data_IF_096773849479
#
_entry.id   IF_096773849479
#
_cell.length_a   1.000
_cell.length_b   1.000
_cell.length_c   1.000
_cell.angle_alpha   90.00
_cell.angle_beta   90.00
_cell.angle_gamma   90.00
#
_symmetry.space_group_name_H-M   'P 1'
#
loop_
_entity.id
_entity.type
_entity.pdbx_description
1 polymer ?
#
# COMPACT_ATOMS: atom_id res chain seq x y z
N UNK A 1 -31.23 -12.92 -23.48
CA UNK A 1 -30.50 -13.91 -22.76
C UNK A 1 -28.67 -13.25 -22.56
N UNK A 2 -28.17 -12.71 -22.98
CA UNK A 2 -27.01 -12.40 -22.67
C UNK A 2 -26.79 -11.51 -21.29
N UNK A 3 -27.88 -10.04 -21.42
CA UNK A 3 -27.75 -9.60 -20.47
C UNK A 3 -28.15 -9.83 -18.79
N UNK A 4 -29.06 -10.92 -18.45
CA UNK A 4 -28.62 -11.68 -17.93
C UNK A 4 -27.71 -12.20 -17.06
N UNK A 5 -26.69 -12.92 -18.06
CA UNK A 5 -25.44 -13.72 -17.53
C UNK A 5 -24.73 -13.31 -17.41
N UNK A 6 -24.12 -11.51 -18.20
CA UNK A 6 -23.48 -10.62 -17.57
C UNK A 6 -23.92 -10.06 -16.33
N UNK A 7 -24.98 -10.19 -15.50
CA UNK A 7 -25.20 -9.49 -14.57
C UNK A 7 -25.21 -10.38 -13.28
N UNK A 8 -25.15 -11.85 -13.66
CA UNK A 8 -24.65 -12.96 -12.84
C UNK A 8 -23.44 -13.29 -12.29
N UNK A 9 -22.58 -13.24 -13.80
CA UNK A 9 -20.77 -13.05 -13.55
C UNK A 9 -20.27 -11.69 -12.90
N UNK A 10 -21.21 -10.08 -13.10
CA UNK A 10 -20.73 -9.35 -12.57
C UNK A 10 -21.03 -9.36 -10.70
N UNK A 11 -21.61 -10.11 -10.82
CA UNK A 11 -22.29 -10.04 -9.48
C UNK A 11 -21.86 -11.45 -8.40
N UNK A 12 -21.04 -12.15 -9.37
CA UNK A 12 -20.14 -12.84 -8.62
C UNK A 12 -18.97 -12.68 -8.94
N UNK A 13 -18.29 -11.83 -9.57
CA UNK A 13 -16.89 -11.91 -9.97
C UNK A 13 -16.65 -10.41 -9.46
N UNK A 14 -17.29 -9.35 -9.61
CA UNK A 14 -17.35 -8.18 -9.09
C UNK A 14 -16.70 -8.16 -7.41
N UNK A 15 -17.00 -9.04 -6.70
CA UNK A 15 -16.54 -9.00 -5.38
C UNK A 15 -14.58 -9.33 -5.24
N UNK A 16 -14.50 -10.03 -6.18
CA UNK A 16 -13.18 -10.27 -6.23
C UNK A 16 -12.24 -9.84 -7.29
N UNK A 17 -12.57 -9.18 -8.63
CA UNK A 17 -11.73 -8.74 -9.72
C UNK A 17 -11.52 -6.79 -8.89
N UNK A 18 -12.57 -6.25 -8.69
CA UNK A 18 -12.44 -5.16 -8.41
C UNK A 18 -11.18 -4.89 -7.10
N UNK A 19 -10.66 -5.64 -5.73
CA UNK A 19 -9.88 -5.75 -4.74
C UNK A 19 -8.38 -5.81 -5.67
N UNK A 20 -8.65 -7.13 -6.66
CA UNK A 20 -7.61 -7.60 -7.21
C UNK A 20 -7.15 -6.51 -8.09
N UNK A 21 -8.09 -5.91 -8.55
CA UNK A 21 -7.51 -4.39 -9.68
C UNK A 21 -6.90 -3.33 -8.96
N UNK A 22 -7.77 -2.95 -8.14
CA UNK A 22 -7.06 -2.09 -6.86
C UNK A 22 -5.60 -2.12 -6.55
N UNK A 23 -5.42 -3.65 -5.79
CA UNK A 23 -4.58 -4.54 -5.12
C UNK A 23 -2.96 -3.48 -6.33
N UNK A 24 -3.20 -3.97 -7.83
CA UNK A 24 -2.52 -4.25 -8.72
C UNK A 24 -1.82 -2.67 -9.17
N UNK A 25 -3.16 -2.04 -9.28
CA UNK A 25 -2.46 -0.38 -9.51
C UNK A 25 -1.63 0.12 -8.80
N UNK A 26 -2.12 -0.07 -6.96
CA UNK A 26 -1.72 0.29 -5.98
C UNK A 26 -0.19 0.04 -5.74
N UNK A 27 0.18 -1.04 -6.28
CA UNK A 27 1.72 -1.86 -6.35
C UNK A 27 2.60 -1.02 -7.68
N UNK A 28 1.89 -0.86 -8.67
CA UNK A 28 2.33 -0.39 -9.61
C UNK A 28 2.44 1.13 -9.17
N UNK A 29 1.69 1.86 -8.94
CA UNK A 29 1.66 3.49 -8.44
C UNK A 29 2.52 3.60 -6.81
N UNK A 30 2.44 2.47 -6.36
CA UNK A 30 3.36 2.20 -5.11
C UNK A 30 4.64 2.64 -5.16
N UNK A 31 5.19 1.26 -6.01
CA UNK A 31 6.50 1.50 -6.77
C UNK A 31 7.41 2.38 -8.15
N UNK A 32 6.13 3.32 -8.12
CA UNK A 32 6.27 4.50 -9.11
C UNK A 32 6.87 5.67 -7.93
N UNK A 33 6.09 6.02 -6.97
CA UNK A 33 5.95 6.86 -6.10
C UNK A 33 7.10 6.56 -5.52
N UNK A 34 7.48 5.36 -4.75
CA UNK A 34 8.22 4.78 -3.91
C UNK A 34 9.69 5.29 -4.84
N UNK A 35 10.36 5.36 -5.84
CA UNK A 35 10.95 5.33 -6.52
C UNK A 35 11.56 6.82 -6.72
N UNK A 36 10.43 7.64 -6.86
CA UNK A 36 10.08 9.00 -6.34
C UNK A 36 10.38 9.84 -5.45
N UNK A 37 9.98 9.26 -4.33
CA UNK A 37 10.27 9.32 -3.16
C UNK A 37 11.92 9.16 -2.61
N UNK A 38 12.53 8.11 -3.10
CA UNK A 38 13.60 7.90 -3.07
C UNK A 38 14.59 8.68 -3.62
N UNK A 39 14.27 8.88 -4.70
CA UNK A 39 14.87 10.37 -5.46
C UNK A 39 15.10 12.11 -4.86
N UNK A 40 13.78 12.15 -3.96
CA UNK A 40 13.37 13.35 -2.67
C UNK A 40 14.37 13.15 -2.30
N UNK A 41 14.43 11.63 -1.05
CA UNK A 41 15.28 11.44 -0.26
C UNK A 41 16.38 11.60 -0.48
N UNK A 42 17.06 11.02 -1.56
CA UNK A 42 18.40 11.15 -1.91
C UNK A 42 19.01 12.51 -1.96
N UNK A 43 17.88 13.27 -2.36
CA UNK A 43 18.17 14.56 -2.70
C UNK A 43 18.97 15.71 -1.48
N UNK A 44 17.83 15.27 -0.79
CA UNK A 44 17.87 16.03 0.71
C UNK A 44 19.37 15.66 1.40
N UNK A 45 19.15 14.36 1.25
CA UNK A 45 20.49 14.14 1.95
C UNK A 45 21.75 14.42 1.84
N UNK A 46 21.77 14.71 0.29
CA UNK A 46 22.78 15.70 -0.36
C UNK A 46 22.73 16.80 -0.19
N UNK A 47 21.67 17.70 -0.38
CA UNK A 47 21.76 19.11 -0.08
C UNK A 47 22.09 19.55 1.50
N UNK A 48 21.72 19.15 2.57
CA UNK A 48 21.56 19.14 3.88
C UNK A 48 23.07 18.93 4.40
N UNK A 49 23.67 17.97 3.53
CA UNK A 49 25.17 17.59 3.36
C UNK A 49 25.41 16.78 5.10
N UNK A 50 24.32 15.60 4.79
CA UNK A 50 24.34 14.43 5.66
C UNK A 50 25.56 13.95 5.34
N UNK A 51 26.67 12.87 6.82
CA UNK A 51 27.63 12.46 5.79
C UNK A 51 27.24 10.79 6.29
N UNK A 52 26.10 10.86 7.19
CA UNK A 52 25.90 9.06 7.80
C UNK A 52 25.57 8.33 7.16
N UNK A 53 25.76 7.09 6.79
CA UNK A 53 25.02 5.90 6.32
C UNK A 53 23.89 5.70 6.93
N UNK A 54 23.95 5.47 7.85
CA UNK A 54 21.89 5.66 9.19
C UNK A 54 21.45 6.33 8.28
N UNK A 55 21.40 8.05 8.23
CA UNK A 55 20.68 8.61 8.29
C UNK A 55 20.24 8.81 6.74
N UNK A 56 21.47 8.21 5.43
CA UNK A 56 20.89 8.04 4.08
C UNK A 56 20.04 6.29 4.38
N UNK A 57 20.86 5.44 4.54
CA UNK A 57 19.49 4.06 4.55
C UNK A 57 18.24 4.89 5.27
N UNK A 58 17.98 5.32 6.46
CA UNK A 58 17.02 5.53 7.21
C UNK A 58 15.74 6.76 5.72
N UNK A 59 16.70 7.96 5.30
CA UNK A 59 15.87 8.67 4.79
C UNK A 59 15.39 7.86 3.33
N UNK A 60 16.11 6.64 2.93
CA UNK A 60 15.32 6.15 1.50
C UNK A 60 14.40 4.80 2.44
N UNK A 61 14.21 4.77 3.21
CA UNK A 61 13.16 3.91 3.64
C UNK A 61 11.96 4.54 4.21
N UNK A 62 11.82 5.46 4.55
CA UNK A 62 11.13 6.69 4.54
C UNK A 62 10.34 7.25 3.48
N UNK A 63 11.18 7.44 2.31
CA UNK A 63 11.02 8.10 0.90
C UNK A 63 10.47 7.19 0.08
N UNK A 64 10.89 5.67 0.44
CA UNK A 64 10.06 4.79 -0.47
C UNK A 64 9.00 3.77 0.28
N UNK A 65 8.78 3.99 1.90
CA UNK A 65 7.53 3.55 2.49
C UNK A 65 6.48 5.09 2.31
N UNK A 66 6.94 6.44 2.48
CA UNK A 66 6.08 7.22 1.95
C UNK A 66 4.98 6.97 0.82
N UNK A 67 6.16 7.08 -0.40
CA UNK A 67 5.66 6.84 -1.98
C UNK A 67 4.74 5.80 -1.66
N UNK A 68 5.18 4.09 -1.69
CA UNK A 68 4.44 3.09 -1.48
C UNK A 68 3.49 3.42 -0.76
N UNK A 69 2.95 4.23 0.50
CA UNK A 69 1.65 4.15 1.69
C UNK A 69 1.10 5.42 0.75
N UNK A 70 1.55 6.14 -0.11
CA UNK A 70 0.79 7.02 -0.82
C UNK A 70 -0.07 6.37 -1.80
N UNK A 71 0.42 5.65 -2.86
CA UNK A 71 0.31 4.88 -3.94
C UNK A 71 -0.94 3.55 -3.23
N UNK A 72 -0.69 3.20 -2.18
CA UNK A 72 -1.50 1.98 -1.19
C UNK A 72 -2.65 3.29 -0.95
N UNK A 73 -2.72 4.12 -0.53
CA UNK A 73 -3.81 5.10 0.12
C UNK A 73 -4.77 5.51 -0.91
N UNK A 74 -4.11 5.98 -1.76
CA UNK A 74 -4.97 6.68 -3.22
C UNK A 74 -5.82 5.66 -3.91
N UNK A 75 -5.22 3.58 -4.18
CA UNK A 75 -5.90 2.24 -4.62
C UNK A 75 -7.20 2.44 -3.53
N UNK A 76 -6.93 2.23 -2.48
CA UNK A 76 -7.66 1.39 -1.46
C UNK A 76 -8.66 3.03 -0.63
N UNK A 77 -8.66 4.19 -1.06
CA UNK A 77 -9.38 5.35 -0.88
C UNK A 77 -11.01 5.00 -1.66
N UNK A 78 -11.77 4.85 -1.23
CA UNK A 78 -13.25 5.51 -1.11
C UNK A 78 -13.09 6.35 -1.20
N UNK A 79 -13.41 7.32 -1.69
CA UNK A 79 -14.13 8.93 -2.10
C UNK A 79 -15.02 8.97 -1.60
N UNK A 80 -15.36 8.79 -0.76
CA UNK A 80 -16.85 8.39 0.09
C UNK A 80 -16.58 9.56 1.51
N UNK A 81 -17.83 10.83 1.62
CA UNK A 81 -17.85 11.00 2.50
C UNK A 81 -16.92 10.72 3.87
N UNK A 82 -16.33 10.32 4.26
CA UNK A 82 -15.53 9.55 5.55
C UNK A 82 -15.10 10.26 6.85
N UNK A 83 -14.82 10.00 7.77
CA UNK A 83 -14.51 10.70 8.82
C UNK A 83 -12.65 11.11 8.72
N UNK A 84 -12.60 12.19 8.76
CA UNK A 84 -10.87 12.64 8.71
C UNK A 84 -10.33 11.73 9.79
N UNK A 85 -10.72 11.33 11.09
CA UNK A 85 -9.75 10.24 11.73
C UNK A 85 -9.34 8.78 11.32
N UNK A 86 -10.28 8.37 10.48
CA UNK A 86 -10.47 6.88 9.87
C UNK A 86 -9.25 7.01 8.39
N UNK A 87 -9.86 7.88 8.03
CA UNK A 87 -8.44 8.22 6.45
C UNK A 87 -6.94 8.51 7.27
N UNK A 88 -6.82 9.36 8.68
CA UNK A 88 -5.55 9.57 8.78
C UNK A 88 -5.49 8.10 9.44
N UNK A 89 -5.74 7.42 10.18
CA UNK A 89 -5.40 6.02 10.76
C UNK A 89 -5.09 4.94 9.05
N UNK A 90 -5.99 5.09 8.67
CA UNK A 90 -5.22 4.48 7.17
C UNK A 90 -3.90 4.63 6.70
N UNK A 91 -4.10 5.86 6.37
CA UNK A 91 -2.50 6.53 5.98
C UNK A 91 -1.00 6.17 6.84
N UNK A 92 -1.81 6.37 8.38
CA UNK A 92 -0.45 5.65 9.09
C UNK A 92 0.15 4.21 9.02
N UNK A 93 -1.34 3.47 8.70
CA UNK A 93 -1.02 2.35 8.96
C UNK A 93 -0.45 1.91 7.22
N UNK A 94 -0.82 2.37 6.09
CA UNK A 94 -0.07 2.28 5.23
C UNK A 94 1.11 2.98 4.96
N UNK A 95 1.36 3.61 5.04
CA UNK A 95 2.88 4.31 5.33
C UNK A 95 3.49 3.82 6.17
N UNK A 96 3.15 3.57 7.61
CA UNK A 96 4.47 2.77 8.11
C UNK A 96 4.54 1.11 7.79
N UNK A 97 3.12 0.68 7.54
CA UNK A 97 3.80 -0.83 6.98
C UNK A 97 4.72 -0.70 5.65
N UNK A 98 4.77 0.86 4.40
CA UNK A 98 5.51 0.64 3.34
C UNK A 98 7.24 1.05 4.19
N UNK A 99 7.38 1.73 4.79
CA UNK A 99 8.54 1.91 6.16
C UNK A 99 8.70 1.07 6.52
N UNK A 100 8.32 -0.64 7.25
CA UNK A 100 8.68 -1.42 7.48
C UNK A 100 8.92 -2.45 6.09
N UNK A 101 7.95 -2.26 4.96
CA UNK A 101 8.29 -2.85 3.97
C UNK A 101 9.53 -2.58 2.93
N UNK A 102 10.24 -1.16 3.25
CA UNK A 102 11.00 -1.43 2.31
C UNK A 102 12.52 -1.12 3.01
N UNK A 103 12.76 -1.53 4.74
CA UNK A 103 13.44 -1.87 5.03
C UNK A 103 13.59 -3.43 4.91
N UNK A 104 12.65 -4.22 4.90
CA UNK A 104 12.63 -5.64 4.88
C UNK A 104 13.47 -6.03 3.22
N UNK A 105 12.69 -5.09 2.53
CA UNK A 105 13.87 -4.75 0.85
C UNK A 105 14.73 -4.87 0.89
N UNK A 106 15.16 -3.97 1.37
CA UNK A 106 16.53 -3.00 1.60
C UNK A 106 17.32 -4.89 1.66
N UNK A 107 17.04 -5.35 3.34
CA UNK A 107 17.37 -6.46 3.54
C UNK A 107 17.52 -7.70 2.82
N UNK A 108 16.59 -7.67 1.84
CA UNK A 108 16.75 -8.67 1.25
C UNK A 108 17.32 -8.79 0.01
N UNK A 109 17.72 -7.43 -0.90
CA UNK A 109 18.40 -6.68 -1.69
C UNK A 109 19.66 -7.35 -1.15
N UNK A 110 20.26 -6.36 0.03
CA UNK A 110 21.77 -7.26 0.42
C UNK A 110 22.05 -8.48 0.58
N UNK A 111 21.21 -9.85 0.59
CA UNK A 111 21.62 -10.75 1.08
C UNK A 111 21.71 -11.37 0.04
N UNK A 112 20.94 -10.97 -0.98
CA UNK A 112 21.23 -11.51 -2.59
C UNK A 112 22.97 -11.80 -3.14
N UNK A 113 23.13 -12.99 -2.88
CA UNK A 113 24.77 -13.67 -3.61
C UNK A 113 24.91 -13.19 -4.82
N UNK A 114 25.40 -11.46 -5.12
CA UNK A 114 26.39 -11.74 -6.12
C UNK A 114 27.42 -12.51 -6.87
N UNK A 115 27.28 -13.34 -7.87
CA UNK A 115 28.77 -14.09 -8.12
C UNK A 115 29.89 -13.39 -8.37
N UNK A 116 31.09 -13.99 -7.54
CA UNK A 116 31.74 -12.64 -7.55
C UNK A 116 32.59 -12.48 -9.04
N UNK A 117 33.01 -10.77 -8.91
CA UNK A 117 32.60 -10.51 -10.04
C UNK A 117 32.01 -9.95 -10.95
N UNK A 118 30.75 -10.07 -10.67
CA UNK A 118 29.38 -9.72 -11.17
C UNK A 118 28.78 -8.02 -10.16
N UNK A 119 28.51 -7.25 -11.39
CA UNK A 119 27.96 -6.06 -10.30
C UNK A 119 26.21 -6.42 -10.52
N UNK A 120 25.63 -6.10 -9.05
CA UNK A 120 24.64 -6.61 -9.28
C UNK A 120 23.53 -6.03 -10.61
N UNK A 121 22.99 -7.10 -10.73
CA UNK A 121 21.89 -6.21 -11.66
C UNK A 121 20.87 -5.63 -11.77
N UNK A 122 20.59 -5.90 -10.16
CA UNK A 122 19.63 -4.72 -9.83
C UNK A 122 19.77 -4.34 -8.35
N UNK A 123 20.04 -2.68 -8.47
CA UNK A 123 20.53 -2.26 -6.85
C UNK A 123 19.38 -2.62 -5.52
N UNK A 124 20.00 -2.90 -4.77
CA UNK A 124 19.19 -2.88 -3.35
C UNK A 124 17.88 -2.07 -3.09
N UNK A 125 18.34 -0.73 -4.00
CA UNK A 125 16.95 -0.11 -3.74
C UNK A 125 15.89 -0.31 -4.84
N UNK A 126 16.12 -1.58 -5.95
CA UNK A 126 14.50 -1.79 -6.79
C UNK A 126 14.00 -2.50 -5.47
N UNK A 127 14.32 -3.46 -4.49
CA UNK A 127 14.00 -4.23 -3.79
C UNK A 127 13.29 -3.52 -2.71
N UNK A 128 13.82 -2.52 -1.88
CA UNK A 128 13.43 -1.31 -0.85
C UNK A 128 11.99 -0.97 -1.53
N UNK A 129 12.21 -0.35 -3.20
CA UNK A 129 10.58 0.08 -3.08
C UNK A 129 9.27 -1.22 -3.66
N UNK A 130 10.12 -2.08 -3.89
CA UNK A 130 9.27 -3.29 -4.00
C UNK A 130 8.84 -3.97 -2.81
N UNK A 131 9.47 -4.20 -1.27
CA UNK A 131 8.75 -4.60 -0.62
C UNK A 131 8.15 -3.36 0.06
N UNK A 132 8.25 -2.04 -0.01
CA UNK A 132 7.46 -1.01 0.29
C UNK A 132 5.89 -1.18 -0.04
N UNK A 133 5.94 -1.11 -1.44
CA UNK A 133 5.07 -1.26 -2.24
C UNK A 133 4.23 -2.12 -1.66
N UNK A 134 4.72 -3.32 -1.89
CA UNK A 134 3.66 -4.68 -1.69
C UNK A 134 3.10 -4.72 -0.17
N UNK A 135 3.66 -4.47 0.75
CA UNK A 135 3.63 -4.47 2.41
C UNK A 135 2.56 -3.33 2.62
N UNK A 136 2.83 -2.37 1.93
CA UNK A 136 1.80 -0.94 1.79
C UNK A 136 0.77 -1.34 1.15
N UNK A 137 0.43 -2.08 0.40
CA UNK A 137 -0.77 -2.60 -0.39
C UNK A 137 -1.54 -3.97 0.63
N UNK A 138 -0.92 -4.70 0.90
CA UNK A 138 -1.23 -5.52 1.77
C UNK A 138 -1.70 -5.24 3.16
N UNK A 139 -1.12 -4.18 3.83
CA UNK A 139 -1.88 -3.26 5.03
C UNK A 139 -2.85 -2.48 4.48
N UNK A 140 -3.26 -2.10 3.24
CA UNK A 140 -4.07 -1.35 2.86
C UNK A 140 -5.53 -2.56 2.74
N UNK A 141 -5.40 -3.71 2.09
CA UNK A 141 -6.26 -4.96 1.67
C UNK A 141 -6.81 -4.71 3.39
N UNK A 142 -5.71 -5.27 4.12
CA UNK A 142 -6.54 -5.76 5.38
C UNK A 142 -7.09 -4.97 6.56
N UNK A 143 -7.12 -3.20 6.19
CA UNK A 143 -7.61 -2.17 6.84
C UNK A 143 -8.58 -2.22 5.91
N UNK A 144 -9.04 -2.29 4.91
CA UNK A 144 -9.99 -2.30 4.37
C UNK A 144 -11.12 -3.15 4.62
N UNK A 145 -10.42 -4.81 4.47
CA UNK A 145 -11.38 -6.13 4.58
C UNK A 145 -11.93 -6.03 6.63
N UNK A 146 -10.79 -5.51 7.74
CA UNK A 146 -11.03 -5.68 9.24
C UNK A 146 -12.16 -3.98 8.89
N UNK A 147 -12.41 -3.13 8.35
CA UNK A 147 -13.29 -1.86 8.49
C UNK A 147 -14.44 -3.14 8.19
N UNK A 148 -14.89 -3.57 7.05
CA UNK A 148 -15.98 -3.85 6.09
C UNK A 148 -16.18 -5.16 7.02
N UNK A 149 -15.62 -5.80 7.85
CA UNK A 149 -16.42 -6.68 8.92
C UNK A 149 -16.93 -5.78 10.12
N UNK A 150 -15.96 -4.99 10.93
CA UNK A 150 -16.44 -4.21 11.96
C UNK A 150 -17.56 -3.37 11.66
N UNK A 151 -17.98 -2.60 10.35
CA UNK A 151 -19.13 -1.77 9.80
C UNK A 151 -20.46 -2.92 9.73
N UNK A 152 -19.96 -4.24 9.24
CA UNK A 152 -21.51 -5.17 9.08
C UNK A 152 -21.67 -5.55 10.75
N UNK A 153 -20.91 -5.78 10.95
CA UNK A 153 -20.97 -6.17 13.05
C UNK A 153 -22.03 -5.00 13.54
N UNK A 154 -21.56 -4.25 13.42
CA UNK A 154 -22.17 -2.67 14.09
C UNK A 154 -23.69 -2.77 13.50
N UNK A 155 -23.43 -3.10 12.18
CA UNK A 155 -25.14 -2.50 11.44
C UNK A 155 -26.10 -3.90 12.31
N UNK A 156 -25.72 -4.99 12.02
CA UNK A 156 -26.02 -6.07 12.63
C UNK A 156 -26.96 -6.23 14.26
N UNK A 157 -25.66 -5.39 15.02
CA UNK A 157 -25.68 -5.17 16.10
C UNK A 157 -26.23 -4.56 16.68
N UNK A 158 -27.29 -3.40 15.58
CA UNK A 158 -27.97 -2.39 15.97
C UNK A 158 -29.65 -2.69 15.38
N UNK A 159 -30.45 -3.12 16.22
CA UNK A 159 -31.98 -3.44 16.22
C UNK A 159 -32.98 -2.04 15.69
N UNK A 160 -32.60 -1.02 15.73
CA UNK A 160 -32.79 0.26 15.15
C UNK A 160 -32.97 0.75 13.45
N UNK A 161 -31.88 -0.12 13.28
CA UNK A 161 -31.71 0.05 11.60
C UNK A 161 -32.08 -0.82 10.85
N UNK A 162 -32.15 -2.04 11.08
CA UNK A 162 -32.71 -3.61 10.66
C UNK A 162 -34.13 -3.24 9.96
N UNK A 163 -35.19 -2.18 11.22
CA UNK A 163 -36.46 -1.77 10.60
C UNK A 163 -36.67 -1.28 9.46
N UNK A 164 -35.76 0.10 9.15
CA UNK A 164 -35.81 1.12 8.25
C UNK A 164 -35.43 0.49 6.87
N UNK A 165 -34.92 -0.63 6.80
CA UNK A 165 -34.96 -1.40 5.45
C UNK A 165 -35.80 -2.39 4.96
N UNK A 166 -36.71 -2.59 6.06
CA UNK A 166 -38.22 -3.39 5.47
C UNK A 166 -39.44 -2.41 5.08
N UNK A 167 -39.13 -1.21 4.78
CA UNK A 167 -40.43 -0.35 4.32
C UNK A 167 -40.16 -0.23 2.83
#
# INVERSE_FOLDING_TARGET
MQYSFEKDIREKVGPIVVPVGRSVIGVVFGVVLSMIGIGIAWSLFIFFGFESIDVWKGLLYFGAGFGAGTGAFVAWLHLDRENGWVLLLMAAVVVGAGVVGSFGGFQYGEAQEVRCCAQPTVSPLYYTALGASVVANVAGVVFAATRAFITKRKADSNPKRSALTVR
#
